data_IF_392687831979
#
_entry.id   IF_392687831979
#
_cell.length_a   1.000
_cell.length_b   1.000
_cell.length_c   1.000
_cell.angle_alpha   90.00
_cell.angle_beta   90.00
_cell.angle_gamma   90.00
#
_symmetry.space_group_name_H-M   'P 1'
#
loop_
_entity.id
_entity.type
_entity.pdbx_description
1 polymer ?
#
# COMPACT_ATOMS: atom_id res chain seq x y z
N UNK A 1 20.60 35.89 -14.76
CA UNK A 1 20.98 34.33 -14.86
C UNK A 1 21.00 33.81 -13.50
N UNK A 2 21.96 34.55 -12.33
CA UNK A 2 21.98 33.96 -10.98
C UNK A 2 20.70 32.81 -10.41
N UNK A 3 19.50 34.01 -10.85
CA UNK A 3 18.15 34.11 -10.21
C UNK A 3 17.61 33.14 -10.89
N UNK A 4 17.57 32.39 -12.17
CA UNK A 4 17.07 31.37 -12.98
C UNK A 4 17.75 29.82 -12.29
N UNK A 5 18.68 30.02 -11.83
CA UNK A 5 19.39 28.20 -11.50
C UNK A 5 18.47 28.16 -9.99
N UNK A 6 18.34 29.68 -9.48
CA UNK A 6 17.60 29.45 -8.10
C UNK A 6 16.09 29.19 -7.61
N UNK A 7 15.91 29.08 -9.28
CA UNK A 7 14.06 28.78 -9.55
C UNK A 7 14.09 27.28 -9.98
N UNK A 8 15.19 26.72 -10.77
CA UNK A 8 15.34 25.77 -11.49
C UNK A 8 15.82 24.74 -10.29
N UNK A 9 16.40 24.99 -9.05
CA UNK A 9 16.95 24.43 -7.89
C UNK A 9 15.12 23.78 -6.95
N UNK A 10 14.54 24.62 -6.97
CA UNK A 10 13.37 24.85 -6.35
C UNK A 10 12.19 23.79 -7.36
N UNK A 11 12.03 23.35 -8.21
CA UNK A 11 11.54 22.92 -8.67
C UNK A 11 11.51 21.65 -8.72
N UNK A 12 12.73 21.47 -8.35
CA UNK A 12 13.16 19.43 -8.26
C UNK A 12 12.54 19.19 -6.87
N UNK A 13 12.13 19.78 -5.68
CA UNK A 13 11.54 19.34 -4.46
C UNK A 13 9.75 19.08 -4.85
N UNK A 14 9.29 19.50 -5.93
CA UNK A 14 7.59 19.18 -5.87
C UNK A 14 7.30 18.03 -6.26
N UNK A 15 7.84 16.92 -6.31
CA UNK A 15 7.68 15.62 -7.65
C UNK A 15 8.17 14.55 -6.56
N UNK A 16 7.94 14.78 -4.75
CA UNK A 16 7.97 13.17 -4.24
C UNK A 16 6.45 12.45 -4.32
N UNK A 17 6.30 12.01 -5.13
CA UNK A 17 4.96 11.05 -5.14
C UNK A 17 5.33 9.88 -4.39
N UNK A 18 4.69 9.81 -2.94
CA UNK A 18 5.34 8.39 -2.40
C UNK A 18 4.79 7.33 -3.00
N UNK A 19 5.17 6.45 -3.84
CA UNK A 19 4.98 4.73 -4.23
C UNK A 19 5.21 3.88 -3.48
N UNK A 20 4.40 3.55 -2.85
CA UNK A 20 5.08 2.46 -2.32
C UNK A 20 4.82 1.19 -2.91
N UNK A 21 5.56 0.68 -2.04
CA UNK A 21 6.25 -0.94 -2.60
C UNK A 21 5.91 -1.90 -1.70
N UNK A 22 5.57 -2.89 -1.92
CA UNK A 22 5.09 -4.07 -1.49
C UNK A 22 5.17 -5.21 -2.04
N UNK A 23 6.01 -6.34 -1.25
CA UNK A 23 6.29 -8.27 -1.73
C UNK A 23 4.99 -8.74 -1.87
N UNK A 24 4.42 -9.51 -2.70
CA UNK A 24 3.45 -10.42 -2.96
C UNK A 24 3.71 -10.98 -1.67
N UNK A 25 2.25 -11.42 -1.06
CA UNK A 25 2.56 -12.67 0.38
C UNK A 25 2.58 -11.36 1.48
N UNK A 26 3.32 -10.07 1.46
CA UNK A 26 3.18 -9.58 2.37
C UNK A 26 2.25 -8.56 2.64
N UNK A 27 1.67 -8.25 4.18
CA UNK A 27 0.74 -7.16 4.82
C UNK A 27 1.62 -5.82 4.82
N UNK A 28 0.91 -5.02 4.70
CA UNK A 28 1.64 -3.70 4.86
C UNK A 28 0.51 -2.45 6.28
N UNK A 29 0.74 -2.26 7.13
CA UNK A 29 -0.04 -1.61 8.00
C UNK A 29 0.41 0.20 7.48
N UNK A 30 -1.36 0.13 6.82
CA UNK A 30 -1.09 1.60 6.18
C UNK A 30 -1.86 3.01 7.29
N UNK A 31 -1.15 3.76 7.72
CA UNK A 31 -1.30 5.02 8.53
C UNK A 31 -2.44 6.37 7.68
N UNK A 32 -3.26 6.44 8.44
CA UNK A 32 -4.27 7.61 7.80
C UNK A 32 -4.53 8.58 8.65
N UNK A 33 -4.79 9.59 8.34
CA UNK A 33 -5.71 10.54 9.11
C UNK A 33 -6.88 10.25 9.38
N UNK A 34 -7.18 10.25 11.05
CA UNK A 34 -8.33 10.15 11.70
C UNK A 34 -9.18 11.02 11.50
N UNK A 35 -9.12 12.35 10.97
CA UNK A 35 -10.30 13.12 11.08
C UNK A 35 -10.68 13.41 9.98
N UNK A 36 -11.93 13.35 9.79
CA UNK A 36 -12.99 13.26 8.66
C UNK A 36 -13.04 12.24 7.84
N UNK A 37 -12.09 11.23 8.10
CA UNK A 37 -12.07 9.67 7.38
C UNK A 37 -13.46 9.26 7.17
N UNK A 38 -13.90 8.80 5.76
CA UNK A 38 -15.04 8.04 5.74
C UNK A 38 -14.85 6.68 5.34
N UNK A 39 -14.14 6.27 4.24
CA UNK A 39 -13.17 4.84 4.18
C UNK A 39 -12.29 4.54 3.39
N UNK A 40 -11.85 3.83 3.27
CA UNK A 40 -10.37 3.12 2.35
C UNK A 40 -11.06 1.87 2.10
N UNK A 41 -11.18 2.45 0.49
CA UNK A 41 -11.23 1.67 -0.96
C UNK A 41 -10.72 0.98 -1.79
N UNK A 42 -10.71 0.02 -2.19
CA UNK A 42 -9.89 -1.14 -3.06
C UNK A 42 -11.01 -1.25 -4.21
N UNK A 43 -11.17 -0.53 -5.00
CA UNK A 43 -12.14 -0.26 -5.92
C UNK A 43 -13.37 -0.53 -5.45
N UNK A 44 -14.45 -1.59 -5.57
CA UNK A 44 -15.73 -1.55 -4.83
C UNK A 44 -15.42 -2.22 -3.18
N UNK A 45 -14.16 -2.66 -2.97
CA UNK A 45 -14.29 -3.27 -1.51
C UNK A 45 -13.66 -2.35 -0.30
N UNK A 46 -14.32 -2.53 0.43
CA UNK A 46 -14.17 -1.31 1.60
C UNK A 46 -12.76 -2.03 2.47
N UNK A 47 -12.01 -1.22 2.94
CA UNK A 47 -11.00 -2.05 3.56
C UNK A 47 -11.15 -1.47 5.28
N UNK A 48 -11.32 -2.66 6.17
CA UNK A 48 -11.52 -2.23 7.32
C UNK A 48 -10.29 -1.27 8.16
N UNK A 49 -10.71 -0.13 9.23
CA UNK A 49 -9.38 0.81 9.54
C UNK A 49 -10.00 0.34 11.15
N UNK A 50 -8.78 0.41 11.89
CA UNK A 50 -8.77 0.55 13.31
C UNK A 50 -8.06 1.65 14.12
N UNK A 51 -8.08 2.25 15.15
CA UNK A 51 -7.81 3.38 15.70
C UNK A 51 -6.04 2.72 16.08
N UNK A 52 -5.39 3.83 15.36
CA UNK A 52 -3.50 3.66 16.03
C UNK A 52 -3.77 3.71 17.65
N UNK A 53 -2.75 3.05 17.97
CA UNK A 53 -2.35 2.63 19.38
C UNK A 53 -1.82 3.91 20.31
N UNK A 54 -0.95 4.82 19.13
CA UNK A 54 -0.03 5.35 20.09
C UNK A 54 -0.40 6.83 19.89
N UNK A 55 -0.86 7.51 18.31
CA UNK A 55 -1.34 8.39 18.11
C UNK A 55 -2.59 8.13 17.67
N UNK A 56 -3.32 8.92 18.47
CA UNK A 56 -4.35 9.05 18.77
C UNK A 56 -5.46 9.94 17.65
N UNK A 57 -4.74 10.96 16.73
CA UNK A 57 -5.42 11.28 15.49
C UNK A 57 -5.24 10.61 14.05
N UNK A 58 -4.67 9.37 14.29
CA UNK A 58 -4.14 8.29 13.04
C UNK A 58 -4.85 6.98 13.13
N UNK A 59 -5.75 6.54 11.89
CA UNK A 59 -6.16 5.29 11.94
C UNK A 59 -5.16 4.10 11.21
N UNK A 60 -4.92 3.31 11.68
CA UNK A 60 -4.52 2.02 11.06
C UNK A 60 -5.22 1.24 9.80
N UNK A 61 -5.16 0.74 8.61
CA UNK A 61 -5.56 -0.34 7.91
C UNK A 61 -4.35 -1.17 7.74
N UNK A 62 -4.98 -2.72 7.55
CA UNK A 62 -4.07 -3.48 6.87
C UNK A 62 -3.84 -4.11 5.78
N UNK A 63 -3.40 -3.46 4.36
CA UNK A 63 -3.67 -4.19 3.63
C UNK A 63 -2.39 -5.21 2.93
N UNK A 64 -2.96 -6.54 2.23
CA UNK A 64 -2.18 -7.45 2.30
C UNK A 64 -2.37 -8.02 0.49
N UNK A 65 -1.00 -7.98 -0.02
CA UNK A 65 -0.93 -8.96 -1.35
C UNK A 65 -1.02 -10.08 -1.41
N UNK A 66 -1.84 -11.05 -2.34
CA UNK A 66 -1.90 -12.38 -2.15
C UNK A 66 -0.22 -12.78 -2.69
N UNK A 67 -0.40 -14.51 -2.21
CA UNK A 67 1.51 -14.84 -3.20
C UNK A 67 1.13 -15.01 -4.55
N UNK A 68 -0.32 -16.04 -4.44
CA UNK A 68 -0.55 -16.05 -5.70
C UNK A 68 -1.62 -15.12 -6.30
N UNK A 69 -0.73 -15.02 -8.12
CA UNK A 69 -1.54 -14.44 -8.57
C UNK A 69 -1.72 -12.49 -8.42
N UNK A 70 -0.87 -12.16 -8.01
CA UNK A 70 -1.53 -10.73 -7.15
C UNK A 70 -1.31 -9.31 -8.17
N UNK A 71 -2.01 -8.78 -8.29
CA UNK A 71 -2.00 -7.19 -9.31
C UNK A 71 -0.90 -6.97 -9.32
N UNK A 72 -0.14 -6.06 -10.70
CA UNK A 72 0.70 -5.57 -10.58
C UNK A 72 0.57 -4.28 -9.88
N UNK A 73 -0.56 -3.61 -9.82
CA UNK A 73 -0.57 -2.19 -8.81
C UNK A 73 -1.86 -2.59 -8.09
N UNK A 74 -1.72 -1.58 -6.93
CA UNK A 74 -3.06 -1.83 -6.33
C UNK A 74 -3.23 0.10 -6.29
N UNK A 75 -4.59 0.64 -6.51
CA UNK A 75 -4.78 1.85 -6.34
C UNK A 75 -5.46 1.91 -5.08
N UNK A 76 -5.73 2.33 -4.16
CA UNK A 76 -6.62 2.51 -2.92
C UNK A 76 -6.88 4.26 -2.88
N UNK A 77 -8.42 4.05 -2.69
CA UNK A 77 -8.90 5.41 -2.51
C UNK A 77 -9.24 6.27 -1.06
N UNK A 78 -8.43 6.56 -0.35
CA UNK A 78 -9.15 6.67 1.54
C UNK A 78 -9.79 8.19 1.30
N UNK A 79 -11.41 7.90 1.38
CA UNK A 79 -12.50 8.77 1.35
C UNK A 79 -12.71 10.14 2.75
N UNK A 80 -12.25 11.12 2.54
CA UNK A 80 -12.56 11.91 3.47
C UNK A 80 -13.68 12.99 3.32
N UNK A 81 -14.29 13.57 4.13
CA UNK A 81 -15.50 14.52 3.83
C UNK A 81 -15.39 15.89 2.34
N UNK A 82 -13.82 15.97 2.45
CA UNK A 82 -13.44 16.94 2.24
C UNK A 82 -12.42 17.19 0.56
N UNK A 83 -12.34 15.67 0.57
CA UNK A 83 -11.06 15.28 -0.18
C UNK A 83 -11.39 13.69 -0.24
N UNK A 84 -10.24 13.58 -1.55
CA UNK A 84 -9.73 12.16 -1.54
C UNK A 84 -8.34 11.87 -1.79
N UNK A 85 -7.36 10.86 -1.18
CA UNK A 85 -6.42 10.92 -1.53
C UNK A 85 -6.36 9.23 -1.87
N UNK A 86 -5.47 9.31 -3.00
CA UNK A 86 -4.77 8.00 -4.35
C UNK A 86 -3.79 7.69 -3.08
N UNK A 87 -3.90 6.53 -2.98
CA UNK A 87 -2.52 5.53 -2.49
C UNK A 87 -2.48 4.34 -3.66
N UNK A 88 -1.26 4.55 -4.16
CA UNK A 88 -0.51 4.00 -5.00
C UNK A 88 0.37 2.61 -4.78
N UNK A 89 0.25 1.26 -4.73
CA UNK A 89 0.94 0.10 -4.34
C UNK A 89 1.73 -0.69 -5.23
N UNK A 90 3.00 -0.77 -6.01
CA UNK A 90 3.43 -1.72 -6.43
C UNK A 90 3.93 -2.60 -6.14
N UNK A 91 3.00 -3.72 -6.89
CA UNK A 91 3.59 -5.27 -6.24
C UNK A 91 5.02 -5.65 -6.89
N UNK A 92 5.93 -6.21 -5.60
CA UNK A 92 7.25 -6.51 -5.88
C UNK A 92 7.04 -8.02 -5.85
N UNK A 93 7.75 -8.83 -6.99
CA UNK A 93 7.77 -10.40 -6.11
C UNK A 93 8.77 -10.93 -5.53
N UNK A 94 9.44 -10.38 -4.90
CA UNK A 94 10.70 -10.32 -3.71
C UNK A 94 11.34 -11.77 -4.36
N UNK A 95 12.33 -12.30 -3.09
CA UNK A 95 13.11 -12.98 -3.60
C UNK A 95 12.71 -14.45 -2.59
N UNK A 96 12.02 -15.01 -2.95
CA UNK A 96 11.23 -16.18 -2.23
C UNK A 96 12.22 -17.30 -2.89
N UNK A 97 12.41 -18.21 -2.43
CA UNK A 97 13.32 -20.05 -2.85
C UNK A 97 12.30 -20.58 -3.19
N UNK A 98 13.02 -21.75 -3.86
CA UNK A 98 11.77 -23.26 -4.13
C UNK A 98 12.62 -24.19 -3.59
N UNK A 99 11.37 -25.20 -2.95
CA UNK A 99 12.10 -26.40 -2.25
C UNK A 99 11.46 -27.13 -3.04
N UNK A 100 11.89 -28.93 -3.00
CA UNK A 100 10.91 -30.25 -3.49
C UNK A 100 11.13 -30.85 -2.24
N UNK A 101 9.93 -31.19 -1.61
CA UNK A 101 9.30 -31.90 -0.17
C UNK A 101 8.75 -33.06 -1.30
N UNK A 102 9.23 -34.08 -0.33
CA UNK A 102 8.77 -35.36 -0.76
C UNK A 102 7.16 -35.91 0.07
N UNK A 103 6.08 -36.29 -0.03
CA UNK A 103 5.00 -36.35 0.66
C UNK A 103 4.47 -37.66 0.35
N UNK A 104 3.33 -38.18 1.33
CA UNK A 104 2.44 -39.36 0.94
C UNK A 104 1.40 -38.84 0.13
N UNK A 105 1.39 -39.64 -1.15
CA UNK A 105 0.22 -39.36 -2.36
C UNK A 105 -0.80 -39.16 -1.60
N UNK A 106 -1.77 -39.74 -1.16
CA UNK A 106 -2.51 -39.64 -0.03
C UNK A 106 -2.97 -38.05 0.63
N UNK A 107 -2.01 -36.97 0.68
CA UNK A 107 -1.22 -35.99 1.36
C UNK A 107 -1.60 -35.10 0.22
N UNK A 108 -1.72 -35.08 -1.56
CA UNK A 108 -1.97 -34.39 -2.58
C UNK A 108 -2.90 -34.87 -3.68
N UNK A 109 -3.31 -36.11 -3.54
CA UNK A 109 -4.41 -36.90 -3.83
C UNK A 109 -5.31 -37.87 -2.85
N UNK A 110 -6.37 -36.33 -2.30
CA UNK A 110 -7.15 -37.25 -1.21
C UNK A 110 -8.27 -38.62 -1.52
#
# INVERSE_FOLDING_TARGET
MKALWLFLSFTLWLFGAQNLELIKGQALFLELDKKDFLSLKNNDKNIPTFTHPKNQEKILAIFSLPYKNPPQNTKLIAFYKDRKEEIFIKTLEGNYKSEKLQVENKKIFP
#
